data_IF_725228611280
#
_entry.id   IF_725228611280
#
_cell.length_a   1.000
_cell.length_b   1.000
_cell.length_c   1.000
_cell.angle_alpha   90.00
_cell.angle_beta   90.00
_cell.angle_gamma   90.00
#
_symmetry.space_group_name_H-M   'P 1'
#
loop_
_entity.id
_entity.type
_entity.pdbx_description
1 polymer ?
#
# COMPACT_ATOMS: atom_id res chain seq x y z
N UNK A 1 -26.87 -8.68 -12.56
CA UNK A 1 -27.03 -7.41 -11.11
C UNK A 1 -25.65 -7.31 -10.33
N UNK A 2 -24.49 -7.39 -11.08
CA UNK A 2 -23.61 -6.72 -10.16
C UNK A 2 -23.13 -5.58 -10.50
N UNK A 3 -23.96 -5.12 -11.85
CA UNK A 3 -23.64 -3.54 -12.11
C UNK A 3 -23.96 -2.57 -11.52
N UNK A 4 -24.78 -2.42 -11.16
CA UNK A 4 -25.29 -0.72 -9.68
C UNK A 4 -24.58 -1.17 -8.53
N UNK A 5 -23.90 -2.14 -7.91
CA UNK A 5 -22.70 -2.33 -6.84
C UNK A 5 -21.59 -2.02 -7.29
N UNK A 6 -21.05 -2.09 -8.40
CA UNK A 6 -19.79 -2.05 -9.55
C UNK A 6 -20.02 -0.41 -9.77
N UNK A 7 -21.08 0.16 -10.08
CA UNK A 7 -20.71 1.90 -10.26
C UNK A 7 -20.39 2.16 -9.12
N UNK A 8 -21.59 1.93 -7.87
CA UNK A 8 -20.85 3.05 -6.58
C UNK A 8 -19.77 2.47 -5.82
N UNK A 9 -19.38 1.44 -5.97
CA UNK A 9 -17.83 1.16 -5.81
C UNK A 9 -16.82 1.69 -6.34
N UNK A 10 -16.53 2.07 -7.33
CA UNK A 10 -15.92 2.88 -8.70
C UNK A 10 -15.97 4.20 -8.29
N UNK A 11 -17.76 4.82 -8.06
CA UNK A 11 -17.30 6.17 -7.94
C UNK A 11 -16.51 6.81 -6.86
N UNK A 12 -17.19 5.91 -5.53
CA UNK A 12 -16.26 5.83 -4.43
C UNK A 12 -14.78 6.01 -4.16
N UNK A 13 -14.05 4.96 -5.25
CA UNK A 13 -12.96 5.08 -5.36
C UNK A 13 -12.18 6.15 -6.28
N UNK A 14 -12.89 6.26 -7.70
CA UNK A 14 -12.86 7.21 -8.50
C UNK A 14 -12.83 8.87 -8.02
N UNK A 15 -13.96 9.54 -7.28
CA UNK A 15 -14.02 10.08 -6.84
C UNK A 15 -12.53 11.13 -5.87
N UNK A 16 -11.90 10.21 -4.89
CA UNK A 16 -10.94 11.01 -4.10
C UNK A 16 -10.04 11.07 -4.69
N UNK A 17 -9.48 9.90 -5.80
CA UNK A 17 -8.62 9.66 -7.01
C UNK A 17 -8.51 10.73 -7.63
N UNK A 18 -9.31 11.37 -8.40
CA UNK A 18 -9.95 12.66 -9.41
C UNK A 18 -9.22 13.70 -8.49
N UNK A 19 -9.80 13.84 -7.63
CA UNK A 19 -9.75 15.21 -6.36
C UNK A 19 -8.15 14.99 -5.95
N UNK A 20 -7.93 14.04 -5.91
CA UNK A 20 -5.86 14.17 -5.13
C UNK A 20 -5.22 14.35 -6.26
N UNK A 21 -5.62 13.52 -7.62
CA UNK A 21 -4.56 13.92 -9.02
C UNK A 21 -4.65 15.84 -9.10
N UNK A 22 -5.60 16.46 -8.88
CA UNK A 22 -5.87 17.85 -9.29
C UNK A 22 -5.31 18.06 -7.91
N UNK A 23 -5.31 18.43 -7.09
CA UNK A 23 -4.68 18.63 -5.70
C UNK A 23 -3.22 18.35 -5.97
N UNK A 24 -2.41 17.29 -6.11
CA UNK A 24 -1.06 17.17 -6.43
C UNK A 24 -0.38 18.17 -7.33
N UNK A 25 -1.55 18.82 -8.24
CA UNK A 25 -0.75 19.47 -9.48
C UNK A 25 -1.15 21.00 -9.02
N UNK A 26 -1.57 21.71 -8.09
CA UNK A 26 -1.97 22.66 -7.05
C UNK A 26 -1.07 22.81 -5.87
N UNK A 27 -0.64 23.91 -5.36
CA UNK A 27 0.01 24.51 -4.47
C UNK A 27 -0.80 25.16 -3.54
N UNK A 28 -1.36 23.87 -2.28
CA UNK A 28 -2.08 24.10 -1.29
C UNK A 28 -0.75 24.93 0.06
N UNK A 29 -2.00 26.35 0.59
CA UNK A 29 -1.46 26.63 1.71
C UNK A 29 -2.39 26.81 2.77
N UNK A 30 -2.11 26.49 3.81
CA UNK A 30 -3.31 26.20 4.49
C UNK A 30 -4.89 26.04 4.27
N UNK A 31 -4.79 24.85 3.74
CA UNK A 31 -5.96 24.66 2.83
C UNK A 31 -6.43 25.19 1.44
N UNK A 32 -6.26 26.80 1.36
CA UNK A 32 -6.79 27.29 0.36
C UNK A 32 -6.05 27.05 -1.06
N UNK A 33 -5.82 26.61 -2.13
CA UNK A 33 -4.87 26.99 -3.65
C UNK A 33 -4.59 28.39 -3.77
N UNK A 34 -3.29 28.28 -3.72
CA UNK A 34 -2.64 29.56 -3.84
C UNK A 34 -2.50 29.87 -5.80
N UNK A 35 -2.02 28.54 -6.05
CA UNK A 35 -1.29 28.62 -7.49
C UNK A 35 -1.51 27.53 -8.25
N UNK A 36 -1.62 26.90 -9.55
CA UNK A 36 -1.64 25.66 -10.30
C UNK A 36 -0.14 25.89 -10.40
N UNK A 37 0.50 25.08 -9.99
CA UNK A 37 1.97 24.87 -9.79
C UNK A 37 2.46 23.55 -10.98
N UNK A 38 1.57 22.81 -11.31
CA UNK A 38 1.71 21.89 -12.51
C UNK A 38 2.62 20.85 -11.59
N UNK A 39 3.61 20.18 -12.73
CA UNK A 39 4.56 19.40 -11.66
C UNK A 39 5.48 19.44 -10.88
N UNK A 40 5.67 21.36 -10.47
CA UNK A 40 6.86 21.65 -9.88
C UNK A 40 6.81 21.16 -8.98
N UNK A 41 5.52 20.35 -7.64
CA UNK A 41 5.87 19.42 -6.51
C UNK A 41 6.16 18.53 -6.62
N UNK A 42 6.26 17.53 -7.75
CA UNK A 42 7.38 16.45 -7.87
C UNK A 42 8.31 17.14 -7.86
N UNK A 43 9.14 17.96 -8.59
CA UNK A 43 10.56 18.16 -8.91
C UNK A 43 11.07 18.63 -7.17
N UNK A 44 10.37 19.42 -6.57
CA UNK A 44 10.72 19.67 -5.30
C UNK A 44 10.33 18.44 -4.49
N UNK A 45 9.80 17.59 -4.51
CA UNK A 45 10.00 16.52 -3.45
C UNK A 45 11.12 15.69 -3.71
N UNK A 46 11.90 15.46 -5.34
CA UNK A 46 12.83 14.93 -5.36
C UNK A 46 14.15 15.51 -4.99
N UNK A 47 14.31 16.99 -4.33
CA UNK A 47 14.88 17.54 -4.18
C UNK A 47 14.90 17.72 -2.44
N UNK A 48 14.09 17.38 -1.69
CA UNK A 48 13.97 16.98 -0.42
C UNK A 48 14.37 16.04 0.42
N UNK A 49 15.02 16.24 1.34
CA UNK A 49 16.00 15.03 1.61
C UNK A 49 15.29 14.50 2.91
N UNK A 50 13.98 15.20 3.57
CA UNK A 50 13.16 14.28 4.22
C UNK A 50 12.11 12.94 3.50
N UNK A 51 11.99 13.96 2.34
CA UNK A 51 10.98 12.85 1.64
C UNK A 51 11.90 11.82 0.75
N UNK A 52 13.01 11.85 0.77
CA UNK A 52 13.98 10.80 -0.04
C UNK A 52 14.37 9.72 1.22
N UNK A 53 14.90 10.13 2.13
CA UNK A 53 14.85 9.76 3.12
C UNK A 53 13.61 9.20 3.91
N UNK A 54 12.48 9.44 4.19
CA UNK A 54 11.79 8.52 4.16
C UNK A 54 11.08 7.61 3.24
N UNK A 55 11.12 7.68 1.74
CA UNK A 55 10.86 6.68 1.18
C UNK A 55 12.04 5.46 0.93
N UNK A 56 13.31 5.70 1.32
CA UNK A 56 14.18 4.62 1.63
C UNK A 56 13.91 4.19 2.64
N UNK A 57 13.33 4.26 3.75
CA UNK A 57 13.23 3.49 5.15
C UNK A 57 12.17 3.24 4.79
N UNK A 58 11.18 3.19 4.16
CA UNK A 58 10.02 2.80 3.74
C UNK A 58 9.94 1.65 2.74
N UNK A 59 10.93 2.16 1.43
CA UNK A 59 11.51 0.66 0.84
C UNK A 59 12.28 -0.44 1.26
N UNK A 60 13.16 -0.03 2.09
CA UNK A 60 13.86 -0.85 3.44
C UNK A 60 12.82 -1.75 3.97
N UNK A 61 11.94 -1.34 4.69
CA UNK A 61 11.29 -1.58 5.57
C UNK A 61 10.41 -2.93 4.71
N UNK A 62 9.79 -2.56 3.51
CA UNK A 62 9.07 -3.42 2.85
C UNK A 62 9.71 -4.25 2.57
N UNK A 63 11.14 -4.17 1.77
CA UNK A 63 11.79 -5.28 1.18
C UNK A 63 12.20 -6.31 2.08
N UNK A 64 12.15 -5.62 3.27
CA UNK A 64 12.66 -6.93 4.33
C UNK A 64 11.90 -7.75 4.99
N UNK A 65 10.62 -6.89 5.41
CA UNK A 65 9.69 -7.52 5.91
C UNK A 65 8.33 -8.85 5.11
N UNK A 66 8.25 -7.79 3.95
CA UNK A 66 7.69 -8.85 2.44
C UNK A 66 8.90 -10.42 2.15
N UNK A 67 9.92 -9.99 2.04
CA UNK A 67 11.46 -11.18 1.79
C UNK A 67 10.96 -11.90 3.75
N UNK A 68 11.25 -11.37 4.56
CA UNK A 68 11.33 -12.62 5.84
C UNK A 68 9.54 -13.15 5.88
N UNK A 69 9.01 -12.42 5.41
CA UNK A 69 7.16 -12.94 5.08
C UNK A 69 7.44 -14.39 4.41
N UNK A 70 7.40 -14.05 3.22
CA UNK A 70 7.76 -15.38 2.01
C UNK A 70 8.57 -16.00 2.35
N UNK A 71 9.21 -15.73 2.89
CA UNK A 71 10.58 -17.13 3.74
C UNK A 71 9.95 -17.63 4.29
N UNK A 72 8.94 -17.15 5.40
CA UNK A 72 8.19 -18.01 6.31
C UNK A 72 7.25 -18.16 6.05
N UNK A 73 6.65 -17.44 5.13
CA UNK A 73 5.44 -18.60 4.66
C UNK A 73 5.59 -19.61 3.87
N UNK A 74 6.53 -19.81 2.76
CA UNK A 74 6.81 -21.01 2.31
C UNK A 74 7.70 -21.98 2.91
N UNK A 75 8.71 -21.85 3.70
CA UNK A 75 8.72 -22.77 4.51
C UNK A 75 7.29 -23.25 5.26
N UNK A 76 6.69 -22.74 5.65
CA UNK A 76 5.77 -23.04 6.73
C UNK A 76 4.76 -23.68 5.49
N UNK A 77 4.84 -23.26 4.61
CA UNK A 77 3.57 -24.16 2.92
C UNK A 77 4.27 -25.27 2.67
N UNK A 78 5.92 -25.85 2.96
CA UNK A 78 6.56 -26.52 2.55
C UNK A 78 6.29 -27.73 3.79
N UNK A 79 6.25 -27.17 5.22
CA UNK A 79 6.17 -28.13 5.90
C UNK A 79 4.51 -28.44 6.24
N UNK A 80 3.52 -27.70 5.96
CA UNK A 80 2.27 -28.69 5.67
C UNK A 80 2.07 -28.71 4.64
N UNK A 81 3.17 -29.69 3.48
CA UNK A 81 2.41 -30.37 2.45
C UNK A 81 3.01 -31.93 3.39
N UNK A 82 3.73 -32.14 3.97
CA UNK A 82 4.13 -33.26 4.73
C UNK A 82 2.87 -33.80 5.65
N UNK A 83 2.08 -34.82 5.32
CA UNK A 83 0.99 -34.89 6.23
C UNK A 83 1.55 -35.18 7.69
N UNK A 84 1.31 -34.45 8.24
CA UNK A 84 2.26 -34.43 9.82
C UNK A 84 0.76 -34.55 10.67
N UNK A 85 0.53 -35.11 11.83
CA UNK A 85 -0.24 -35.14 12.94
C UNK A 85 -0.45 -33.83 13.31
N UNK A 86 0.15 -32.83 13.52
CA UNK A 86 0.35 -31.88 13.97
C UNK A 86 -0.41 -30.42 12.96
N UNK A 87 -0.25 -30.43 11.79
CA UNK A 87 -0.86 -29.27 11.02
C UNK A 87 -1.93 -28.74 11.06
N UNK A 88 -3.18 -29.40 11.78
CA UNK A 88 -4.27 -29.64 12.58
C UNK A 88 -4.52 -27.90 13.50
N UNK A 89 -3.60 -28.04 14.07
CA UNK A 89 -3.08 -27.12 14.96
C UNK A 89 -2.28 -25.84 14.39
N UNK A 90 -1.41 -26.09 13.68
CA UNK A 90 -0.12 -24.98 12.93
C UNK A 90 -1.37 -24.38 12.26
N UNK A 91 -2.17 -24.99 10.91
CA UNK A 91 -3.02 -24.25 10.43
C UNK A 91 -4.13 -23.26 11.35
N UNK A 92 -4.80 -24.08 12.09
CA UNK A 92 -5.45 -22.88 13.28
C UNK A 92 -4.76 -21.48 13.66
N UNK A 93 -3.64 -21.87 14.04
CA UNK A 93 -3.05 -20.62 14.65
C UNK A 93 -2.52 -20.06 13.46
N UNK A 94 -1.71 -20.48 12.22
CA UNK A 94 -1.99 -19.47 10.51
C UNK A 94 -3.12 -18.82 10.22
N UNK A 95 -3.97 -19.41 10.28
CA UNK A 95 -4.92 -18.90 9.76
C UNK A 95 -5.75 -17.91 10.96
N UNK A 96 -6.24 -17.77 12.35
CA UNK A 96 -6.33 -16.70 13.45
C UNK A 96 -5.91 -15.69 13.10
N UNK A 97 -4.29 -15.18 12.94
CA UNK A 97 -3.98 -13.94 13.16
C UNK A 97 -4.26 -13.33 11.41
N UNK A 98 -4.69 -13.10 10.48
CA UNK A 98 -4.97 -12.90 9.56
C UNK A 98 -6.78 -12.04 9.89
#
# INVERSE_FOLDING_TARGET
MLAPGLMVVLGVLVYPLWDGLRASTRAYRYGSPISNVGFQNYVQLWSDAQFLNSLWVTVKFVALSVSIEAVLGFALALFCLHEFRGIRLLRTVLIIPM
#
